data_IF_329612958021
#
_entry.id   IF_329612958021
#
_cell.length_a   1.000
_cell.length_b   1.000
_cell.length_c   1.000
_cell.angle_alpha   90.00
_cell.angle_beta   90.00
_cell.angle_gamma   90.00
#
_symmetry.space_group_name_H-M   'P 1'
#
loop_
_entity.id
_entity.type
_entity.pdbx_description
1 polymer ?
#
# COMPACT_ATOMS: atom_id res chain seq x y z
N UNK A 1 3.05 -11.70 -10.14
CA UNK A 1 2.49 -10.54 -9.32
C UNK A 1 3.90 -10.74 -8.47
N UNK A 2 4.38 -11.80 -8.00
CA UNK A 2 5.34 -11.81 -6.58
C UNK A 2 7.21 -10.83 -7.03
N UNK A 3 7.21 -11.30 -8.19
CA UNK A 3 8.60 -10.55 -8.70
C UNK A 3 8.05 -8.61 -8.99
N UNK A 4 6.69 -8.38 -9.43
CA UNK A 4 6.37 -7.42 -9.57
C UNK A 4 6.68 -6.21 -8.01
N UNK A 5 5.92 -7.13 -6.92
CA UNK A 5 5.80 -6.62 -5.75
C UNK A 5 7.11 -6.53 -4.94
N UNK A 6 8.45 -6.99 -5.18
CA UNK A 6 9.19 -6.84 -4.91
C UNK A 6 10.04 -5.38 -4.65
N UNK A 7 9.55 -4.64 -5.80
CA UNK A 7 9.35 -3.24 -5.51
C UNK A 7 8.20 -2.78 -5.28
N UNK A 8 8.05 -1.50 -4.73
CA UNK A 8 6.99 -0.93 -4.28
C UNK A 8 6.44 0.26 -4.30
N UNK A 9 7.15 0.72 -5.85
CA UNK A 9 7.44 2.07 -6.75
C UNK A 9 5.95 1.78 -7.33
N UNK A 10 5.47 1.07 -7.54
CA UNK A 10 3.80 1.17 -8.04
C UNK A 10 2.67 1.80 -6.80
N UNK A 11 3.39 1.86 -5.79
CA UNK A 11 2.13 2.81 -4.64
C UNK A 11 2.19 4.03 -5.21
N UNK A 12 3.24 4.90 -5.33
CA UNK A 12 3.36 6.07 -6.25
C UNK A 12 2.35 5.98 -6.96
N UNK A 13 2.56 5.49 -7.85
CA UNK A 13 1.92 5.13 -9.50
C UNK A 13 -0.22 5.18 -8.76
N UNK A 14 -0.36 4.36 -8.33
CA UNK A 14 -1.63 4.19 -7.38
C UNK A 14 -2.39 5.10 -6.75
N UNK A 15 -1.34 5.76 -6.28
CA UNK A 15 -1.26 7.52 -5.37
C UNK A 15 -1.70 8.54 -6.28
N UNK A 16 -0.80 8.39 -7.72
CA UNK A 16 -1.42 9.55 -8.43
C UNK A 16 -2.88 9.51 -9.48
N UNK A 17 -3.27 8.31 -9.27
CA UNK A 17 -4.68 7.97 -9.91
C UNK A 17 -5.50 9.02 -9.60
N UNK A 18 -6.03 10.17 -10.23
CA UNK A 18 -6.91 10.48 -10.56
C UNK A 18 -8.49 10.14 -10.64
N UNK A 19 -9.98 10.11 -10.37
CA UNK A 19 -11.17 9.90 -10.67
C UNK A 19 -11.24 8.08 -10.10
N UNK A 20 -10.59 7.77 -8.67
CA UNK A 20 -10.89 6.79 -8.18
C UNK A 20 -10.83 6.96 -6.43
N UNK A 21 -11.37 5.84 -5.90
CA UNK A 21 -11.25 6.25 -4.11
C UNK A 21 -9.58 4.88 -4.09
N UNK A 22 -8.92 6.26 -4.28
CA UNK A 22 -7.72 5.63 -4.49
C UNK A 22 -7.07 5.18 -3.20
N UNK A 23 -7.59 5.41 -2.23
CA UNK A 23 -6.74 5.38 -0.68
C UNK A 23 -7.72 4.01 -0.47
N UNK A 24 -8.57 3.41 -0.70
CA UNK A 24 -8.95 2.24 -0.92
C UNK A 24 -8.80 0.57 -1.56
N UNK A 25 -8.19 1.76 -2.93
CA UNK A 25 -7.42 0.89 -4.25
C UNK A 25 -5.90 0.47 -3.48
N UNK A 26 -5.44 1.12 -3.17
CA UNK A 26 -4.00 1.04 -2.31
C UNK A 26 -3.89 0.23 -1.58
N UNK A 27 -4.85 0.74 -0.52
CA UNK A 27 -5.33 -0.56 0.95
C UNK A 27 -5.87 -2.24 -0.13
N UNK A 28 -6.69 -2.11 -0.67
CA UNK A 28 -6.96 -3.53 -1.27
C UNK A 28 -5.80 -4.31 -2.08
N UNK A 29 -5.10 -3.25 -2.86
CA UNK A 29 -3.61 -4.03 -3.57
C UNK A 29 -2.78 -4.49 -2.46
N UNK A 30 -2.73 -3.56 -1.26
CA UNK A 30 -1.27 -3.96 -0.51
C UNK A 30 -1.84 -5.45 0.23
N UNK A 31 -3.14 -5.91 0.44
CA UNK A 31 -3.78 -6.90 1.56
C UNK A 31 -3.74 -7.83 0.42
N UNK A 32 -4.31 -7.77 -0.68
CA UNK A 32 -3.99 -8.68 -1.85
C UNK A 32 -2.28 -9.41 -2.17
N UNK A 33 -1.88 -8.43 -2.57
CA UNK A 33 -0.09 -9.09 -2.76
C UNK A 33 0.40 -9.79 -1.12
N UNK A 34 0.09 -9.27 -0.34
CA UNK A 34 0.00 -9.39 1.65
C UNK A 34 -0.08 -11.06 1.62
N UNK A 35 -1.51 -11.32 1.11
CA UNK A 35 -2.21 -12.62 1.14
C UNK A 35 -1.77 -13.57 0.26
N UNK A 36 -1.05 -13.29 -1.20
CA UNK A 36 -0.32 -13.79 -2.72
C UNK A 36 0.96 -14.15 -1.99
N UNK A 37 1.52 -13.21 -1.04
CA UNK A 37 3.19 -13.74 -0.15
C UNK A 37 2.91 -14.74 0.79
N UNK A 38 2.07 -15.07 1.25
CA UNK A 38 1.75 -15.93 2.39
C UNK A 38 1.59 -15.45 3.54
N UNK A 39 1.40 -13.82 3.64
CA UNK A 39 1.06 -13.39 4.75
C UNK A 39 2.86 -13.21 5.35
N UNK A 40 3.51 -12.74 4.48
CA UNK A 40 5.05 -12.24 4.62
C UNK A 40 5.15 -10.95 5.97
N UNK A 41 5.17 -11.12 6.92
CA UNK A 41 5.37 -9.76 7.49
C UNK A 41 6.33 -8.48 7.20
N UNK A 42 7.41 -9.11 6.69
CA UNK A 42 8.74 -8.36 6.56
C UNK A 42 8.27 -7.65 5.07
N UNK A 43 7.53 -7.44 4.20
CA UNK A 43 6.99 -7.61 3.38
C UNK A 43 5.74 -6.21 3.61
N UNK A 44 4.76 -6.63 4.35
CA UNK A 44 3.99 -5.84 5.39
C UNK A 44 4.67 -4.50 5.75
N UNK A 45 5.45 -4.44 6.16
CA UNK A 45 6.52 -3.57 7.04
C UNK A 45 6.79 -2.62 5.80
N UNK A 46 7.33 -3.11 5.29
CA UNK A 46 8.26 -2.40 4.01
C UNK A 46 7.35 -1.50 3.12
N UNK A 47 5.77 -2.10 3.07
CA UNK A 47 4.80 -1.27 2.26
C UNK A 47 4.44 -0.32 2.97
N UNK A 48 4.20 0.02 4.35
CA UNK A 48 3.91 0.76 5.27
C UNK A 48 4.95 1.60 5.29
N UNK A 49 6.37 1.40 5.27
CA UNK A 49 7.25 2.20 5.32
C UNK A 49 7.23 2.92 4.12
N UNK A 50 6.94 2.38 2.97
CA UNK A 50 7.18 3.10 2.11
C UNK A 50 5.96 4.03 1.60
N UNK A 51 4.83 4.05 1.77
CA UNK A 51 3.27 4.68 2.55
C UNK A 51 3.92 6.07 3.18
N UNK A 52 4.88 5.55 4.40
CA UNK A 52 5.13 6.99 5.07
C UNK A 52 5.71 7.90 4.56
N UNK A 53 6.71 7.20 3.44
CA UNK A 53 7.74 8.50 2.33
C UNK A 53 6.98 8.94 2.27
N UNK A 54 5.69 8.02 1.25
CA UNK A 54 5.23 8.93 -0.07
C UNK A 54 4.00 9.42 0.13
N UNK A 55 3.77 9.73 1.82
CA UNK A 55 2.34 10.08 2.16
C UNK A 55 2.72 11.46 3.19
N UNK A 56 4.39 11.21 3.61
CA UNK A 56 4.88 12.06 4.51
C UNK A 56 4.12 13.66 4.96
N UNK A 57 3.45 14.46 4.20
CA UNK A 57 3.04 15.65 4.62
C UNK A 57 1.42 15.24 4.59
N UNK A 58 0.60 14.30 4.28
CA UNK A 58 -0.46 13.92 4.74
C UNK A 58 -0.70 12.60 5.39
N UNK A 59 -0.31 12.36 6.80
CA UNK A 59 -0.67 11.24 7.84
C UNK A 59 -2.18 10.93 7.92
N UNK A 60 -2.97 11.70 7.56
CA UNK A 60 -4.69 11.43 8.07
C UNK A 60 -4.41 10.34 7.17
N UNK A 61 -4.67 10.64 5.68
CA UNK A 61 -4.67 9.62 4.57
C UNK A 61 -3.64 8.26 4.55
N UNK A 62 -2.66 8.96 5.43
CA UNK A 62 -1.87 7.09 4.98
C UNK A 62 -2.63 6.59 6.28
N UNK A 63 -3.01 7.38 7.43
CA UNK A 63 -4.36 6.64 8.69
C UNK A 63 -4.86 5.57 8.03
N UNK A 64 -5.93 6.34 7.26
CA UNK A 64 -7.00 5.73 6.68
C UNK A 64 -6.69 4.50 5.42
N UNK A 65 -5.59 5.04 5.46
CA UNK A 65 -5.01 3.55 4.16
C UNK A 65 -4.67 1.88 4.95
N UNK A 66 -3.59 2.66 6.32
CA UNK A 66 -3.31 1.86 6.57
C UNK A 66 -4.21 1.06 7.77
N UNK A 67 -5.68 1.52 8.35
CA UNK A 67 -6.75 1.30 8.77
C UNK A 67 -7.37 0.58 7.84
N UNK A 68 -7.07 0.27 6.73
CA UNK A 68 -8.00 -0.42 6.26
C UNK A 68 -7.01 -1.70 5.29
N UNK A 69 -5.36 -1.82 5.70
CA UNK A 69 -5.19 -3.18 5.79
C UNK A 69 -5.21 -4.10 6.47
N UNK A 70 -5.96 -3.86 7.82
CA UNK A 70 -6.26 -4.66 8.55
C UNK A 70 -7.26 -5.22 8.27
N UNK A 71 -7.64 -6.43 8.52
CA UNK A 71 -8.42 -7.42 8.20
C UNK A 71 -9.58 -7.33 9.38
#
# INVERSE_FOLDING_TARGET
ILRFSDSLDFLRTLLMMNGAPTDALVAATIREIYQLRQAERSWLVQAGRTLNLLLKDDYDRLRIILSQIHL
#
